data_IF_923784020480
#
_entry.id   IF_923784020480
#
_cell.length_a   1.000
_cell.length_b   1.000
_cell.length_c   1.000
_cell.angle_alpha   90.00
_cell.angle_beta   90.00
_cell.angle_gamma   90.00
#
_symmetry.space_group_name_H-M   'P 1'
#
loop_
_entity.id
_entity.type
_entity.pdbx_description
1 polymer ?
#
# COMPACT_ATOMS: atom_id res chain seq x y z
N UNK A 1 14.37 12.18 -6.43
CA UNK A 1 13.60 12.84 -5.89
C UNK A 1 12.61 13.48 -6.99
N UNK A 2 11.78 13.78 -7.42
CA UNK A 2 11.11 14.49 -8.62
C UNK A 2 10.02 14.96 -8.18
N UNK A 3 10.00 16.30 -8.74
CA UNK A 3 8.63 17.00 -8.18
C UNK A 3 8.45 18.20 -9.48
N UNK A 4 6.93 18.53 -9.82
CA UNK A 4 6.39 19.20 -11.33
C UNK A 4 7.30 20.76 -10.76
N UNK A 5 7.94 21.67 -12.14
CA UNK A 5 8.69 22.60 -11.97
C UNK A 5 7.41 23.55 -12.79
N UNK A 6 7.81 24.53 -11.88
CA UNK A 6 6.67 26.08 -11.87
C UNK A 6 5.54 25.50 -11.17
N UNK A 7 4.95 24.55 -10.64
CA UNK A 7 3.39 24.19 -9.88
C UNK A 7 3.54 24.71 -8.33
N UNK A 8 2.90 26.08 -8.07
CA UNK A 8 2.54 26.38 -6.64
C UNK A 8 1.52 25.90 -5.59
N UNK A 9 1.42 24.12 -5.78
CA UNK A 9 0.59 23.41 -5.11
C UNK A 9 1.44 23.63 -3.84
N UNK A 10 0.74 23.07 -2.94
CA UNK A 10 1.77 22.59 -1.35
C UNK A 10 1.21 21.12 -0.98
N UNK A 11 0.19 20.66 -1.54
CA UNK A 11 -0.37 19.53 -1.37
C UNK A 11 -0.45 18.37 -2.49
N UNK A 12 0.59 18.03 -2.93
CA UNK A 12 0.79 16.59 -3.57
C UNK A 12 0.45 15.24 -3.35
N UNK A 13 0.16 14.55 -4.23
CA UNK A 13 0.10 13.11 -3.92
C UNK A 13 1.78 12.45 -4.54
N UNK A 14 1.82 11.75 -3.82
CA UNK A 14 3.13 11.03 -3.54
C UNK A 14 2.90 10.03 -4.36
N UNK A 15 4.01 9.07 -4.91
CA UNK A 15 4.45 7.66 -5.53
C UNK A 15 5.98 7.38 -5.27
N UNK A 16 5.97 6.56 -4.28
CA UNK A 16 7.11 5.65 -4.08
C UNK A 16 7.91 4.71 -5.05
N UNK A 17 8.41 5.06 -5.83
CA UNK A 17 8.88 3.69 -6.68
C UNK A 17 10.07 3.11 -6.74
N UNK A 18 9.94 1.62 -6.79
CA UNK A 18 11.07 0.97 -6.20
C UNK A 18 11.85 0.08 -8.19
N UNK A 19 13.10 -0.11 -7.93
CA UNK A 19 13.69 -0.80 -8.80
C UNK A 19 13.14 -2.37 -9.24
N UNK A 20 13.38 -2.91 -10.20
CA UNK A 20 13.76 -4.31 -10.51
C UNK A 20 15.40 -4.73 -9.98
N UNK A 21 15.47 -5.88 -10.32
CA UNK A 21 16.88 -6.78 -9.80
C UNK A 21 16.72 -7.56 -9.36
N UNK A 22 16.01 -8.60 -9.25
CA UNK A 22 15.46 -9.62 -8.43
C UNK A 22 16.10 -9.72 -6.65
N UNK A 23 16.27 -8.79 -6.26
CA UNK A 23 17.05 -8.49 -4.81
C UNK A 23 18.53 -8.67 -5.03
N UNK A 24 19.37 -8.61 -6.01
CA UNK A 24 20.85 -9.06 -5.93
C UNK A 24 21.33 -7.66 -6.79
N UNK A 25 20.45 -6.95 -7.57
CA UNK A 25 21.46 -5.52 -8.33
C UNK A 25 20.31 -4.84 -8.22
N UNK A 26 20.80 -3.30 -9.15
CA UNK A 26 19.82 -2.64 -9.06
C UNK A 26 20.07 -0.72 -8.10
N UNK A 27 19.59 0.10 -8.72
CA UNK A 27 19.26 0.84 -7.99
C UNK A 27 18.16 2.17 -8.51
N UNK A 28 18.01 2.97 -7.40
CA UNK A 28 17.07 3.83 -8.12
C UNK A 28 17.16 4.87 -9.06
N UNK A 29 18.45 5.10 -9.92
CA UNK A 29 18.69 5.47 -11.11
C UNK A 29 18.77 4.54 -12.46
N UNK A 30 17.91 3.31 -11.99
CA UNK A 30 17.80 2.63 -13.35
C UNK A 30 16.47 3.23 -14.59
N UNK A 31 16.55 3.14 -15.75
CA UNK A 31 15.67 3.99 -16.37
C UNK A 31 14.55 3.84 -16.20
N UNK A 32 14.01 2.56 -16.14
CA UNK A 32 12.56 2.57 -15.76
C UNK A 32 11.67 3.68 -14.50
N UNK A 33 12.68 3.47 -13.41
CA UNK A 33 12.51 4.45 -12.03
C UNK A 33 12.76 5.70 -12.67
N UNK A 34 13.70 6.51 -13.55
CA UNK A 34 13.82 7.37 -13.75
C UNK A 34 12.52 8.23 -14.59
N UNK A 35 12.38 7.48 -15.34
CA UNK A 35 10.99 7.71 -16.34
C UNK A 35 10.09 7.70 -16.21
N UNK A 36 9.74 6.21 -15.05
CA UNK A 36 8.18 6.28 -13.93
C UNK A 36 7.93 8.03 -13.47
N UNK A 37 8.84 8.06 -12.35
CA UNK A 37 8.94 9.25 -11.69
C UNK A 37 8.88 10.67 -12.52
N UNK A 38 9.69 10.74 -13.62
CA UNK A 38 9.57 12.10 -14.29
C UNK A 38 8.62 12.31 -15.14
N UNK A 39 7.48 10.59 -15.62
CA UNK A 39 6.35 10.70 -16.08
C UNK A 39 5.51 11.55 -15.05
N UNK A 40 5.14 10.97 -14.07
CA UNK A 40 4.07 10.78 -13.13
C UNK A 40 4.86 12.46 -12.27
N UNK A 41 5.95 13.28 -12.07
CA UNK A 41 6.16 14.98 -11.95
C UNK A 41 5.37 15.18 -12.97
N UNK A 42 5.70 15.51 -14.36
CA UNK A 42 5.01 16.17 -15.25
C UNK A 42 3.57 16.08 -14.68
N UNK A 43 2.53 15.03 -14.44
CA UNK A 43 1.14 14.98 -14.23
C UNK A 43 0.98 15.84 -12.78
N UNK A 44 2.04 16.12 -12.17
CA UNK A 44 1.51 16.91 -10.77
C UNK A 44 1.76 16.39 -9.36
N UNK A 45 2.44 15.02 -9.77
CA UNK A 45 2.55 14.47 -8.72
C UNK A 45 4.03 14.27 -8.00
N UNK A 46 4.35 14.22 -6.35
CA UNK A 46 5.99 14.18 -5.97
C UNK A 46 5.94 12.63 -6.14
N UNK A 47 7.12 12.61 -7.11
CA UNK A 47 7.46 10.84 -6.82
C UNK A 47 8.89 10.98 -6.78
N UNK A 48 9.10 9.56 -6.02
CA UNK A 48 10.80 9.11 -5.25
C UNK A 48 11.22 7.77 -5.61
N UNK A 49 12.02 7.59 -6.44
CA UNK A 49 12.74 6.78 -6.61
C UNK A 49 13.69 6.32 -5.52
N UNK A 50 12.92 4.95 -4.92
CA UNK A 50 14.03 4.44 -3.69
C UNK A 50 14.99 3.38 -3.82
N UNK A 51 16.25 3.25 -3.20
CA UNK A 51 16.72 2.17 -3.13
C UNK A 51 15.73 0.91 -1.98
N UNK A 52 16.69 -0.38 -2.10
CA UNK A 52 16.33 -0.62 -0.48
C UNK A 52 17.38 -1.98 -0.71
N UNK A 53 17.71 -2.45 0.66
CA UNK A 53 18.63 -3.53 0.85
C UNK A 53 18.95 -4.36 0.00
N UNK A 54 19.75 -4.73 -0.65
CA UNK A 54 20.18 -5.94 -1.69
C UNK A 54 20.41 -7.75 -0.81
N UNK A 55 20.33 -8.30 -1.40
CA UNK A 55 21.06 -9.35 -0.80
C UNK A 55 22.29 -9.49 -0.98
N UNK A 56 23.45 -9.87 0.00
CA UNK A 56 24.47 -9.36 0.28
C UNK A 56 25.52 -10.95 -1.06
N UNK A 57 24.85 -11.59 -0.67
CA UNK A 57 25.24 -12.79 -1.75
C UNK A 57 24.36 -13.53 -2.61
N UNK A 58 24.49 -13.29 -4.05
CA UNK A 58 23.42 -13.99 -5.30
C UNK A 58 23.28 -15.62 -4.69
N UNK A 59 24.47 -16.63 -4.75
CA UNK A 59 24.50 -17.57 -4.31
C UNK A 59 23.29 -17.97 -3.69
N UNK A 60 23.50 -17.51 -1.94
CA UNK A 60 22.45 -17.37 -1.07
C UNK A 60 20.98 -17.38 -1.41
N UNK A 61 20.91 -16.25 -1.88
CA UNK A 61 20.00 -15.98 -2.03
C UNK A 61 19.25 -16.92 -3.52
N UNK A 62 20.01 -17.30 -3.92
CA UNK A 62 19.27 -18.17 -5.56
C UNK A 62 19.11 -19.75 -4.89
N UNK A 63 19.70 -20.23 -3.51
CA UNK A 63 19.61 -21.63 -3.19
C UNK A 63 19.08 -21.62 -1.95
N UNK A 64 18.80 -20.42 -0.80
CA UNK A 64 18.06 -20.72 0.90
C UNK A 64 16.66 -19.87 0.51
N UNK A 65 15.34 -20.43 0.55
CA UNK A 65 14.35 -20.14 1.17
C UNK A 65 13.78 -19.12 2.42
N UNK A 66 14.87 -19.67 3.27
CA UNK A 66 15.35 -18.59 4.44
C UNK A 66 15.92 -17.40 4.42
N UNK A 67 16.87 -17.12 3.73
CA UNK A 67 17.49 -16.01 2.92
C UNK A 67 17.05 -15.10 2.09
N UNK A 68 15.93 -15.93 0.89
CA UNK A 68 14.81 -15.17 0.28
C UNK A 68 14.41 -14.30 1.06
N UNK A 69 12.94 -14.68 2.11
CA UNK A 69 12.22 -14.20 3.05
C UNK A 69 13.26 -13.32 3.80
N UNK A 70 14.46 -13.24 4.19
CA UNK A 70 14.81 -12.73 4.92
C UNK A 70 15.30 -11.13 4.06
N UNK A 71 15.57 -11.68 2.84
CA UNK A 71 16.10 -10.54 2.24
C UNK A 71 14.66 -9.66 1.31
N UNK A 72 13.27 -10.27 1.32
CA UNK A 72 12.59 -9.84 0.80
C UNK A 72 11.78 -8.65 1.88
N UNK A 73 11.53 -9.63 3.02
CA UNK A 73 11.37 -8.41 3.79
C UNK A 73 11.90 -7.31 4.77
N UNK A 74 13.30 -7.45 4.33
CA UNK A 74 13.80 -6.35 4.55
C UNK A 74 14.05 -5.29 3.69
N UNK A 75 13.77 -5.62 2.37
CA UNK A 75 13.52 -4.50 1.37
C UNK A 75 12.05 -4.03 1.81
N UNK A 76 11.31 -4.73 2.37
CA UNK A 76 9.84 -4.24 2.40
C UNK A 76 9.81 -3.49 3.80
N UNK A 77 10.63 -3.55 5.04
CA UNK A 77 10.85 -3.09 5.66
C UNK A 77 11.57 -1.48 5.66
N UNK A 78 12.49 -1.78 4.38
CA UNK A 78 12.88 0.05 3.95
C UNK A 78 12.10 0.73 3.28
N UNK A 79 10.79 0.09 2.65
CA UNK A 79 10.00 1.05 1.48
C UNK A 79 9.20 1.19 2.83
N UNK A 80 8.66 0.43 3.58
CA UNK A 80 7.50 1.26 4.93
C UNK A 80 8.52 2.03 5.83
N UNK A 81 9.81 2.32 5.90
CA UNK A 81 10.70 3.36 6.50
C UNK A 81 10.66 4.73 5.93
N UNK A 82 10.65 4.54 4.14
CA UNK A 82 10.30 5.50 3.53
C UNK A 82 8.96 6.24 3.43
N UNK A 83 7.67 5.23 3.64
CA UNK A 83 6.87 5.86 3.90
C UNK A 83 6.88 6.88 5.20
N UNK A 84 6.71 6.25 6.13
CA UNK A 84 7.02 6.88 7.35
C UNK A 84 7.94 8.40 7.41
N UNK A 85 9.17 8.37 6.18
CA UNK A 85 10.10 9.52 6.31
C UNK A 85 9.13 10.68 6.46
N UNK A 86 8.03 10.20 4.73
CA UNK A 86 7.54 11.43 4.03
C UNK A 86 6.50 12.11 5.59
N UNK A 87 5.57 10.91 5.79
CA UNK A 87 4.94 11.34 7.06
C UNK A 87 5.60 11.99 8.40
N UNK A 88 6.47 12.01 8.45
CA UNK A 88 7.41 12.86 9.60
C UNK A 88 7.77 13.81 9.14
N UNK A 89 8.16 14.20 7.69
CA UNK A 89 8.70 15.56 6.77
C UNK A 89 7.30 16.43 6.82
N UNK A 90 6.25 15.57 6.68
CA UNK A 90 4.77 16.74 6.68
C UNK A 90 5.07 17.14 7.72
N UNK A 91 5.28 16.33 9.12
CA UNK A 91 4.73 16.60 10.37
C UNK A 91 5.09 17.56 10.80
N UNK A 92 6.81 17.55 9.94
CA UNK A 92 7.89 19.04 10.55
C UNK A 92 8.15 20.17 9.58
N UNK A 93 6.84 20.53 8.50
CA UNK A 93 6.73 22.15 7.88
C UNK A 93 6.46 21.51 6.68
N UNK A 94 6.13 20.17 6.19
CA UNK A 94 6.22 19.64 4.90
C UNK A 94 7.37 20.23 3.68
N UNK A 95 8.42 20.16 3.64
CA UNK A 95 9.54 20.72 2.83
C UNK A 95 9.09 19.87 1.53
N UNK A 96 8.62 18.62 1.48
CA UNK A 96 8.07 18.17 0.18
C UNK A 96 7.27 18.53 -0.66
N UNK A 97 6.16 19.43 0.23
CA UNK A 97 4.79 19.76 -0.22
C UNK A 97 3.78 18.82 -0.64
N UNK A 98 4.22 17.68 -0.24
CA UNK A 98 2.97 15.97 -0.20
C UNK A 98 2.41 16.40 1.10
N UNK A 99 0.90 15.69 0.31
CA UNK A 99 -0.24 15.38 0.61
C UNK A 99 -0.20 13.81 1.67
N UNK A 100 -0.09 13.86 3.00
CA UNK A 100 0.16 12.37 3.56
C UNK A 100 -0.98 11.78 3.09
N UNK A 101 -1.89 11.85 2.91
CA UNK A 101 -3.45 10.94 2.68
C UNK A 101 -3.21 10.54 1.14
N UNK A 102 -2.74 10.76 0.39
CA UNK A 102 -2.20 10.22 -0.69
C UNK A 102 -1.01 9.96 -1.44
N UNK A 103 -0.53 8.67 -0.32
CA UNK A 103 0.83 8.15 -0.85
C UNK A 103 0.44 6.52 -1.14
N UNK A 104 1.10 6.71 -2.88
CA UNK A 104 1.21 5.74 -3.61
C UNK A 104 2.78 5.17 -3.46
N UNK A 105 2.63 3.76 -3.43
CA UNK A 105 3.76 2.70 -3.67
C UNK A 105 3.64 1.97 -4.75
N UNK A 106 5.10 1.63 -5.65
CA UNK A 106 5.16 0.84 -6.66
C UNK A 106 6.54 0.37 -7.33
N UNK A 107 6.56 -0.12 -8.30
CA UNK A 107 7.85 -0.72 -8.53
C UNK A 107 7.79 -1.73 -9.98
N UNK A 108 8.78 -1.85 -10.42
CA UNK A 108 8.90 -3.21 -11.24
C UNK A 108 9.56 -4.18 -11.11
N UNK A 109 9.28 -5.36 -11.25
CA UNK A 109 10.13 -6.46 -11.06
C UNK A 109 10.07 -6.85 -9.64
N UNK A 110 11.11 -6.93 -8.74
CA UNK A 110 11.13 -6.97 -7.78
C UNK A 110 10.94 -5.81 -6.80
N UNK A 111 10.70 -4.74 -7.58
CA UNK A 111 10.05 -3.34 -6.42
C UNK A 111 8.62 -3.74 -6.44
N UNK A 112 8.10 -3.89 -7.90
CA UNK A 112 6.86 -4.25 -7.86
C UNK A 112 6.55 -5.49 -6.49
N UNK A 113 7.24 -6.14 -6.41
CA UNK A 113 7.01 -7.40 -5.42
C UNK A 113 7.24 -6.89 -4.23
N UNK A 114 8.25 -6.12 -3.44
CA UNK A 114 7.91 -5.07 -2.78
C UNK A 114 6.97 -4.03 -2.16
N UNK A 115 6.26 -3.52 -3.21
CA UNK A 115 4.91 -2.22 -2.90
C UNK A 115 4.00 -3.18 -2.35
N UNK A 116 3.79 -4.66 -3.54
CA UNK A 116 2.57 -5.64 -3.13
C UNK A 116 3.13 -6.19 -1.69
N UNK A 117 3.72 -6.68 -1.43
CA UNK A 117 4.46 -6.84 -0.06
C UNK A 117 4.11 -5.96 0.73
N UNK A 118 4.32 -4.68 0.93
CA UNK A 118 4.42 -3.60 1.78
C UNK A 118 3.29 -3.38 2.07
N UNK A 119 2.08 -2.90 1.28
CA UNK A 119 0.60 -3.10 1.17
C UNK A 119 0.01 -3.75 1.94
N UNK A 120 0.48 -5.42 1.70
CA UNK A 120 -0.55 -6.27 2.04
C UNK A 120 -0.08 -7.35 3.10
N UNK A 121 1.14 -7.28 3.76
CA UNK A 121 1.69 -8.06 4.92
C UNK A 121 1.39 -6.62 5.87
N UNK A 122 0.32 -6.22 6.42
CA UNK A 122 -0.17 -5.72 7.49
C UNK A 122 -0.61 -5.87 8.71
N UNK A 123 -0.32 -7.07 8.62
CA UNK A 123 0.16 -7.60 10.10
C UNK A 123 1.02 -9.01 10.28
N UNK A 124 1.70 -9.14 11.30
CA UNK A 124 2.91 -10.20 11.15
C UNK A 124 2.03 -10.93 11.03
N UNK A 125 0.67 -11.28 10.87
CA UNK A 125 0.04 -13.01 11.57
C UNK A 125 -0.36 -13.42 10.12
N UNK A 126 -0.29 -12.38 9.00
CA UNK A 126 -0.40 -12.78 7.46
C UNK A 126 0.72 -13.70 6.92
N UNK A 127 1.89 -13.67 7.58
CA UNK A 127 2.97 -14.40 7.39
C UNK A 127 2.65 -16.22 8.11
N UNK A 128 3.21 -16.53 7.53
CA UNK A 128 2.86 -18.33 8.48
C UNK A 128 3.71 -18.40 9.36
N UNK A 129 3.57 -18.86 10.38
CA UNK A 129 4.84 -19.44 11.43
C UNK A 129 5.47 -19.62 11.55
N UNK A 130 6.09 -20.80 10.50
CA UNK A 130 6.88 -21.58 9.48
C UNK A 130 6.36 -22.01 7.90
N UNK A 131 7.82 -21.97 7.54
CA UNK A 131 7.52 -22.59 6.04
C UNK A 131 9.12 -23.93 6.01
N UNK A 132 8.78 -24.38 4.92
CA UNK A 132 9.73 -25.60 4.19
C UNK A 132 10.92 -25.08 3.10
N UNK A 133 12.36 -25.14 3.53
CA UNK A 133 12.85 -24.85 2.28
C UNK A 133 12.95 -26.07 0.87
N UNK A 134 13.52 -25.92 0.21
CA UNK A 134 13.74 -26.66 -0.63
C UNK A 134 14.68 -28.59 -0.72
N UNK A 135 14.86 -28.37 1.14
CA UNK A 135 15.89 -29.63 1.31
C UNK A 135 14.72 -29.79 2.28
N UNK A 136 13.49 -29.68 2.50
CA UNK A 136 12.70 -30.18 3.11
C UNK A 136 13.02 -29.99 4.91
N UNK A 137 13.55 -28.66 5.13
CA UNK A 137 14.34 -28.72 6.19
C UNK A 137 13.03 -27.16 7.07
N UNK A 138 12.55 -27.25 8.15
CA UNK A 138 11.66 -26.02 8.70
C UNK A 138 11.97 -24.98 9.24
N UNK A 139 12.14 -24.07 8.60
CA UNK A 139 12.38 -22.16 9.24
C UNK A 139 10.98 -21.42 9.72
N UNK A 140 12.08 -20.42 10.82
CA UNK A 140 10.64 -19.76 11.12
C UNK A 140 10.28 -18.54 10.76
N UNK A 141 9.93 -18.09 9.94
CA UNK A 141 9.25 -16.80 9.22
C UNK A 141 8.77 -15.64 10.22
N UNK A 142 8.04 -15.87 11.48
CA UNK A 142 8.18 -15.21 12.57
C UNK A 142 9.26 -14.57 13.07
N UNK A 143 10.31 -15.57 13.27
CA UNK A 143 11.60 -15.04 13.70
C UNK A 143 12.08 -14.14 12.69
N UNK A 144 11.93 -14.34 11.46
CA UNK A 144 12.28 -13.36 10.49
C UNK A 144 12.11 -12.39 10.62
N UNK A 145 10.27 -12.03 10.53
CA UNK A 145 9.90 -10.53 10.29
C UNK A 145 9.91 -10.05 11.67
N UNK A 146 10.25 -10.09 12.91
CA UNK A 146 9.87 -10.01 13.83
C UNK A 146 11.84 -9.44 14.19
N UNK A 147 12.30 -10.00 12.71
CA UNK A 147 14.13 -9.24 12.81
C UNK A 147 14.55 -8.43 11.84
N UNK A 148 13.94 -8.31 11.28
CA UNK A 148 14.24 -7.63 9.33
C UNK A 148 14.62 -6.16 10.02
N UNK A 149 13.69 -5.46 10.46
CA UNK A 149 13.94 -4.23 11.09
C UNK A 149 14.41 -4.05 12.64
N UNK A 150 15.02 -5.06 13.04
CA UNK A 150 15.46 -4.43 14.07
C UNK A 150 14.26 -4.45 15.78
N UNK A 151 14.46 -3.80 16.34
CA UNK A 151 13.34 -3.73 17.43
C UNK A 151 12.18 -3.94 17.01
N UNK A 152 11.46 -3.20 16.06
CA UNK A 152 9.71 -2.89 15.45
C UNK A 152 10.01 -4.67 14.27
N UNK A 153 10.62 -5.42 14.45
CA UNK A 153 9.92 -6.16 13.15
C UNK A 153 10.06 -5.41 11.98
N UNK A 154 8.93 -5.70 11.16
CA UNK A 154 8.83 -5.32 9.66
C UNK A 154 8.92 -4.04 9.36
N UNK A 155 7.71 -3.31 10.39
CA UNK A 155 7.85 -1.62 10.22
C UNK A 155 9.26 -0.98 10.54
N UNK A 156 10.13 -2.12 11.09
CA UNK A 156 11.29 -1.47 11.48
C UNK A 156 11.98 0.01 12.14
N UNK A 157 13.53 -0.21 12.55
CA UNK A 157 14.07 0.75 13.27
C UNK A 157 14.80 1.88 12.91
N UNK A 158 14.74 2.03 11.13
CA UNK A 158 15.55 2.75 10.77
C UNK A 158 14.74 4.46 10.54
N UNK A 159 14.58 4.81 11.86
CA UNK A 159 13.35 5.88 12.02
C UNK A 159 12.43 6.41 12.18
N UNK A 160 11.74 7.40 12.42
CA UNK A 160 10.61 7.86 12.50
C UNK A 160 9.30 6.92 12.59
N UNK A 161 10.02 6.35 13.98
CA UNK A 161 9.22 6.00 15.16
C UNK A 161 7.76 6.70 15.09
N UNK A 162 6.33 5.90 15.13
CA UNK A 162 4.93 6.47 15.85
C UNK A 162 4.10 6.66 14.08
N UNK A 163 5.18 6.89 13.09
CA UNK A 163 4.18 7.77 12.35
C UNK A 163 4.09 6.25 11.00
N UNK A 164 2.62 6.71 10.48
CA UNK A 164 2.21 5.15 9.84
C UNK A 164 3.13 4.54 8.48
N UNK A 165 3.29 3.61 7.69
CA UNK A 165 3.39 2.92 6.75
C UNK A 165 2.33 2.97 5.72
N UNK A 166 1.06 3.16 6.21
CA UNK A 166 0.27 2.64 4.88
C UNK A 166 -0.21 3.40 3.94
N UNK A 167 -0.41 3.23 2.91
CA UNK A 167 -0.60 3.76 1.84
C UNK A 167 -1.71 3.71 0.58
N UNK A 168 -2.43 4.68 -0.27
CA UNK A 168 -3.48 4.55 -0.61
C UNK A 168 -4.04 3.86 -1.91
N UNK A 169 -2.47 2.90 -2.40
CA UNK A 169 -2.61 2.06 -3.40
C UNK A 169 -1.43 1.67 -3.84
N UNK A 170 -1.01 0.39 -4.99
CA UNK A 170 -0.43 -0.55 -5.04
C UNK A 170 -0.36 -0.34 -6.61
N UNK A 171 1.12 0.26 -7.21
CA UNK A 171 1.04 0.05 -8.72
C UNK A 171 2.46 -1.03 -8.71
N UNK A 172 2.12 -2.35 -9.57
CA UNK A 172 2.74 -3.68 -9.87
C UNK A 172 2.95 -3.08 -11.08
N UNK A 173 4.40 -3.11 -11.89
CA UNK A 173 4.94 -3.27 -12.72
C UNK A 173 5.60 -4.80 -13.18
N UNK A 174 5.05 -5.82 -13.79
CA UNK A 174 5.79 -7.34 -13.69
C UNK A 174 6.14 -7.73 -12.44
N UNK A 175 5.34 -7.34 -11.69
CA UNK A 175 5.04 -7.90 -10.16
C UNK A 175 4.31 -9.56 -10.11
N UNK A 176 4.41 -9.68 -8.06
CA UNK A 176 3.36 -10.74 -7.85
C UNK A 176 3.67 -10.73 -6.49
N UNK A 177 2.93 -11.78 -5.37
CA UNK A 177 2.75 -11.65 -4.05
C UNK A 177 3.01 -13.80 -3.72
N UNK A 178 4.13 -13.30 -2.98
CA UNK A 178 4.42 -14.97 -2.69
C UNK A 178 2.77 -16.13 -2.01
N UNK A 179 2.17 -15.28 -1.66
CA UNK A 179 0.52 -15.66 -0.98
C UNK A 179 -0.51 -15.31 -1.51
N UNK A 180 -1.49 -15.45 -2.24
CA UNK A 180 -2.28 -14.53 -2.65
C UNK A 180 -3.65 -14.31 -1.67
N UNK A 181 -3.53 -15.20 -0.68
CA UNK A 181 -4.60 -15.14 0.45
C UNK A 181 -4.50 -13.78 1.49
N UNK A 182 -2.95 -13.30 1.28
CA UNK A 182 -2.60 -11.84 1.97
C UNK A 182 -4.00 -10.44 1.38
N UNK A 183 -4.39 -11.07 0.40
CA UNK A 183 -5.22 -9.94 -0.20
C UNK A 183 -6.72 -10.56 0.32
N UNK A 184 -6.85 -9.33 1.65
CA UNK A 184 -8.44 -9.12 1.91
C UNK A 184 -9.26 -7.86 1.50
N UNK A 185 -10.06 -7.98 1.90
CA UNK A 185 -11.33 -6.69 1.91
C UNK A 185 -10.70 -5.32 2.52
N UNK A 186 -9.51 -5.48 3.54
CA UNK A 186 -8.88 -3.99 4.01
C UNK A 186 -7.64 -3.31 3.29
N UNK A 187 -7.66 -4.12 2.35
CA UNK A 187 -5.97 -4.06 1.43
C UNK A 187 -6.42 -2.83 0.15
N UNK A 188 -5.49 -2.04 -0.09
CA UNK A 188 -5.22 -0.49 -0.69
C UNK A 188 -5.80 -0.93 -2.04
N UNK A 189 -6.23 -0.12 -2.84
CA UNK A 189 -6.16 -0.48 -4.49
C UNK A 189 -5.08 -0.87 -5.21
N UNK A 190 -5.50 -1.94 -5.89
CA UNK A 190 -4.22 -2.51 -6.87
C UNK A 190 -4.59 -1.90 -8.39
N UNK A 191 -3.52 -1.23 -8.75
CA UNK A 191 -3.05 -1.71 -10.18
C UNK A 191 -1.97 -2.62 -10.79
N UNK A 192 -2.02 -3.59 -12.18
CA UNK A 192 -1.33 -4.17 -12.29
C UNK A 192 -0.73 -4.41 -13.86
N UNK A 193 0.61 -4.15 -14.43
CA UNK A 193 0.56 -3.83 -15.62
C UNK A 193 1.39 -5.42 -15.80
N UNK A 194 1.36 -6.58 -16.79
CA UNK A 194 1.92 -7.45 -16.75
C UNK A 194 1.94 -8.21 -17.91
N UNK A 195 3.39 -9.02 -18.54
CA UNK A 195 2.83 -9.70 -20.07
C UNK A 195 2.79 -11.33 -19.61
N UNK A 196 1.94 -12.02 -20.50
CA UNK A 196 1.28 -13.44 -20.36
C UNK A 196 2.37 -14.36 -20.49
N UNK A 197 3.59 -14.13 -21.06
CA UNK A 197 4.59 -15.16 -21.41
C UNK A 197 5.84 -14.63 -20.48
N UNK A 198 5.71 -14.02 -18.91
CA UNK A 198 6.41 -13.64 -18.11
C UNK A 198 6.94 -14.76 -17.59
N UNK A 199 8.68 -15.32 -17.68
CA UNK A 199 9.03 -15.99 -17.22
C UNK A 199 10.11 -15.90 -16.22
N UNK A 200 9.66 -14.66 -15.39
CA UNK A 200 10.40 -13.92 -14.33
C UNK A 200 10.02 -13.90 -13.40
N UNK A 201 8.32 -13.48 -13.55
CA UNK A 201 7.31 -13.37 -12.70
C UNK A 201 6.38 -14.56 -13.03
N UNK A 202 5.52 -15.50 -12.88
CA UNK A 202 4.63 -15.83 -13.41
C UNK A 202 3.43 -15.15 -13.57
N UNK A 203 2.64 -14.74 -14.91
CA UNK A 203 0.90 -13.85 -14.53
C UNK A 203 0.09 -15.21 -13.82
N UNK A 204 0.37 -16.35 -13.53
CA UNK A 204 -0.24 -16.91 -13.03
C UNK A 204 1.01 -17.32 -11.28
N UNK A 205 0.92 -18.05 -10.87
CA UNK A 205 1.64 -18.69 -10.01
C UNK A 205 2.93 -19.63 -10.25
N UNK A 206 4.06 -19.45 -10.18
CA UNK A 206 5.04 -20.48 -10.20
C UNK A 206 6.62 -19.89 -9.59
N UNK A 207 7.71 -20.74 -9.50
CA UNK A 207 8.43 -20.21 -8.80
C UNK A 207 9.48 -19.21 -9.55
N UNK A 208 9.40 -18.41 -8.93
CA UNK A 208 10.46 -16.74 -9.67
C UNK A 208 11.74 -17.28 -10.31
N UNK A 209 11.86 -16.37 -11.56
CA UNK A 209 12.65 -16.70 -11.97
C UNK A 209 12.86 -17.67 -12.89
N UNK A 210 11.92 -18.45 -13.51
CA UNK A 210 11.82 -20.30 -13.59
C UNK A 210 12.16 -20.74 -12.78
N UNK A 211 12.62 -20.96 -11.62
CA UNK A 211 13.73 -21.74 -10.63
C UNK A 211 13.01 -22.20 -9.86
N UNK A 212 12.48 -23.63 -9.86
CA UNK A 212 11.68 -24.14 -8.32
C UNK A 212 12.87 -23.73 -7.06
N UNK A 213 14.18 -23.68 -6.90
CA UNK A 213 14.51 -23.28 -6.09
C UNK A 213 14.32 -21.86 -5.34
N UNK A 214 13.91 -20.87 -6.05
CA UNK A 214 13.06 -20.02 -5.57
C UNK A 214 11.49 -19.83 -4.87
N UNK A 215 11.13 -19.09 -4.36
CA UNK A 215 9.57 -18.77 -3.55
C UNK A 215 9.28 -18.62 -4.88
N UNK A 216 8.27 -19.34 -5.03
CA UNK A 216 6.94 -19.14 -5.77
C UNK A 216 6.34 -17.43 -5.77
N UNK A 217 5.91 -16.84 -6.89
CA UNK A 217 5.05 -15.80 -7.03
C UNK A 217 3.89 -15.81 -7.71
N UNK A 218 2.83 -15.14 -7.40
CA UNK A 218 1.78 -15.41 -8.00
C UNK A 218 1.39 -13.78 -8.78
N UNK A 219 1.23 -13.50 -10.09
CA UNK A 219 1.18 -12.54 -10.74
C UNK A 219 -0.01 -11.83 -11.15
N UNK A 220 -0.05 -10.96 -11.78
CA UNK A 220 -1.65 -10.34 -12.11
C UNK A 220 -3.03 -11.13 -12.24
N UNK A 221 -2.99 -12.62 -12.68
CA UNK A 221 -3.87 -13.22 -12.76
C UNK A 221 -4.66 -13.43 -11.60
N UNK A 222 -3.80 -13.97 -10.97
CA UNK A 222 -4.39 -14.73 -9.35
C UNK A 222 -4.63 -13.44 -8.46
N UNK A 223 -3.73 -12.49 -8.48
CA UNK A 223 -3.86 -11.14 -7.86
C UNK A 223 -4.70 -10.68 -7.78
N UNK A 224 -4.70 -10.37 -9.03
CA UNK A 224 -7.05 -9.77 -9.20
C UNK A 224 -8.03 -10.56 -9.24
N UNK A 225 -7.61 -11.66 -9.20
CA UNK A 225 -9.00 -12.82 -9.19
C UNK A 225 -9.05 -12.73 -7.33
N UNK A 226 -8.04 -12.64 -6.92
CA UNK A 226 -8.15 -12.81 -5.17
C UNK A 226 -8.82 -11.33 -4.42
N UNK A 227 -8.31 -10.12 -5.68
CA UNK A 227 -9.05 -8.95 -5.33
C UNK A 227 -10.57 -8.55 -5.76
N UNK A 228 -10.81 -9.08 -6.68
CA UNK A 228 -12.20 -8.97 -6.83
C UNK A 228 -13.13 -9.92 -6.09
N UNK A 229 -12.50 -11.13 -5.63
CA UNK A 229 -13.06 -12.10 -4.51
C UNK A 229 -13.30 -10.90 -2.70
N UNK A 230 -12.41 -10.46 -2.91
CA UNK A 230 -12.02 -9.72 -1.41
C UNK A 230 -12.58 -8.62 -1.58
N UNK A 231 -13.25 -8.01 -2.72
CA UNK A 231 -13.71 -6.72 -3.01
C UNK A 231 -12.87 -5.59 -3.00
N UNK A 232 -11.35 -5.53 -3.04
CA UNK A 232 -10.22 -4.48 -3.43
C UNK A 232 -10.89 -3.89 -4.60
N UNK A 233 -10.47 -2.74 -4.27
CA UNK A 233 -10.36 -1.75 -6.14
C UNK A 233 -8.93 -2.44 -6.88
N UNK A 234 -9.02 -2.94 -8.08
CA UNK A 234 -8.65 -3.21 -8.79
C UNK A 234 -8.79 -2.96 -10.25
N UNK A 235 -7.37 -3.10 -11.25
CA UNK A 235 -7.56 -2.60 -12.41
C UNK A 235 -6.02 -3.45 -13.02
N UNK A 236 -6.05 -3.85 -14.47
CA UNK A 236 -4.64 -4.57 -14.93
C UNK A 236 -4.77 -4.31 -16.47
N UNK A 237 -3.81 -3.75 -17.09
CA UNK A 237 -3.34 -4.13 -18.29
C UNK A 237 -2.67 -4.92 -18.54
N UNK A 238 -2.79 -5.92 -19.28
CA UNK A 238 -2.08 -7.05 -20.19
C UNK A 238 -1.64 -7.56 -21.35
N UNK A 239 -0.01 -7.34 -21.56
CA UNK A 239 0.30 -7.55 -22.81
C UNK A 239 0.32 -9.31 -22.71
N UNK A 240 -0.36 -9.12 -23.79
CA UNK A 240 -0.39 -10.84 -24.25
C UNK A 240 0.66 -11.53 -25.33
N UNK A 241 1.13 -12.52 -24.90
CA UNK A 241 2.72 -13.17 -25.00
C UNK A 241 4.26 -12.03 -24.91
N UNK A 242 3.92 -11.23 -24.22
CA UNK A 242 5.22 -10.16 -23.73
C UNK A 242 5.42 -11.12 -22.29
N UNK A 243 6.90 -10.81 -22.20
CA UNK A 243 7.66 -11.27 -21.25
C UNK A 243 8.16 -10.03 -20.22
N UNK A 244 9.21 -10.67 -19.59
CA UNK A 244 9.11 -9.41 -18.09
C UNK A 244 9.43 -8.49 -18.77
N UNK A 245 10.53 -8.12 -19.63
CA UNK A 245 11.46 -7.47 -19.96
C UNK A 245 10.32 -5.69 -20.31
N UNK A 246 9.11 -5.77 -20.74
CA UNK A 246 9.03 -4.53 -21.29
C UNK A 246 9.01 -3.26 -20.65
N UNK A 247 9.06 -3.48 -19.41
CA UNK A 247 9.56 -1.87 -18.21
C UNK A 247 10.93 -1.75 -18.59
N UNK A 248 11.62 -2.46 -18.72
CA UNK A 248 12.97 -2.18 -18.07
C UNK A 248 13.56 -1.13 -19.34
N UNK A 249 13.82 -0.58 -20.04
CA UNK A 249 14.18 0.35 -20.73
C UNK A 249 13.18 1.87 -20.83
N UNK A 250 12.44 1.88 -19.71
CA UNK A 250 11.71 2.76 -19.86
C UNK A 250 10.72 3.81 -20.95
N UNK A 251 10.88 4.67 -21.01
CA UNK A 251 10.10 5.71 -22.16
C UNK A 251 10.66 5.19 -23.75
N UNK A 252 11.66 4.26 -23.58
CA UNK A 252 11.94 3.67 -24.96
C UNK A 252 11.25 2.51 -25.41
N UNK A 253 10.28 2.12 -24.72
CA UNK A 253 9.00 1.33 -24.61
C UNK A 253 7.77 1.49 -24.92
N UNK A 254 6.99 1.85 -25.83
CA UNK A 254 5.68 2.41 -26.17
C UNK A 254 4.83 1.33 -24.86
N UNK A 255 4.94 0.27 -24.68
CA UNK A 255 4.40 -0.90 -23.33
C UNK A 255 4.63 0.19 -22.00
N UNK A 256 5.79 0.83 -22.16
CA UNK A 256 6.35 1.68 -20.80
C UNK A 256 4.97 2.47 -21.07
N UNK A 257 5.08 3.15 -21.45
CA UNK A 257 4.02 4.37 -22.25
C UNK A 257 2.92 4.13 -21.38
N UNK A 258 2.46 3.20 -22.49
CA UNK A 258 1.26 2.71 -22.00
C UNK A 258 0.52 2.52 -20.53
N UNK A 259 1.70 1.55 -20.07
CA UNK A 259 1.40 1.29 -18.57
C UNK A 259 1.70 2.65 -17.44
N UNK A 260 2.11 3.70 -17.75
CA UNK A 260 2.47 4.72 -17.37
C UNK A 260 0.95 5.66 -17.47
N UNK A 261 0.23 5.79 -19.01
CA UNK A 261 -1.23 6.02 -18.73
C UNK A 261 -1.94 5.48 -18.10
N UNK A 262 -1.99 4.31 -18.71
CA UNK A 262 -3.32 3.56 -17.91
C UNK A 262 -3.01 3.21 -15.88
N UNK A 263 -1.56 2.96 -15.34
CA UNK A 263 -1.46 3.69 -14.11
C UNK A 263 -2.11 5.12 -14.01
N UNK A 264 -1.87 5.66 -14.31
CA UNK A 264 -2.24 7.43 -14.15
C UNK A 264 -3.92 7.51 -14.27
N UNK A 265 -4.38 7.02 -14.96
CA UNK A 265 -6.05 7.04 -15.12
C UNK A 265 -6.28 5.97 -13.82
N UNK A 266 -6.07 4.93 -13.42
CA UNK A 266 -6.68 4.14 -12.08
C UNK A 266 -6.07 5.27 -11.06
N UNK A 267 -5.33 5.47 -10.93
CA UNK A 267 -5.19 6.21 -9.46
C UNK A 267 -5.71 7.97 -10.04
N UNK A 268 -5.85 8.60 -10.49
CA UNK A 268 -6.36 9.47 -10.84
C UNK A 268 -7.67 9.67 -9.83
N UNK A 269 -9.12 8.72 -10.12
CA UNK A 269 -9.83 8.89 -9.16
C UNK A 269 -9.86 8.92 -7.86
N UNK A 270 -8.53 8.09 -7.15
CA UNK A 270 -8.66 7.80 -5.68
C UNK A 270 -8.07 8.58 -5.22
N UNK A 271 -7.59 9.85 -6.27
CA UNK A 271 -7.02 11.31 -5.44
C UNK A 271 -8.17 12.04 -4.28
N UNK A 272 -7.65 12.51 -3.15
CA UNK A 272 -8.57 12.98 -2.21
C UNK A 272 -9.06 13.98 -2.99
N UNK A 273 -9.00 14.79 -3.76
CA UNK A 273 -9.91 16.00 -4.71
C UNK A 273 -10.94 15.48 -5.59
N UNK A 274 -10.70 14.31 -5.82
CA UNK A 274 -11.65 13.46 -6.59
C UNK A 274 -12.83 12.82 -5.90
N UNK A 275 -12.54 12.42 -4.69
CA UNK A 275 -13.46 12.01 -3.65
C UNK A 275 -13.88 13.20 -2.84
N UNK A 276 -14.19 14.50 -2.86
CA UNK A 276 -14.99 15.56 -2.51
C UNK A 276 -16.70 15.17 -3.76
N UNK A 277 -16.94 13.74 -3.60
CA UNK A 277 -18.66 13.60 -2.91
C UNK A 277 -18.82 14.97 -1.96
N UNK A 278 -19.80 15.61 -2.62
CA UNK A 278 -20.53 16.75 -2.52
C UNK A 278 -21.37 15.15 -0.88
N UNK A 279 -20.77 14.61 0.15
CA UNK A 279 -21.44 14.38 1.00
C UNK A 279 -22.32 15.63 0.87
N UNK A 280 -23.65 15.52 0.62
CA UNK A 280 -24.81 16.08 0.88
C UNK A 280 -25.48 14.60 1.73
N UNK A 281 -25.08 14.69 2.51
CA UNK A 281 -25.67 14.10 3.57
C UNK A 281 -27.07 15.45 3.53
N UNK A 282 -27.90 14.38 2.96
CA UNK A 282 -29.98 14.84 3.39
C UNK A 282 -29.14 14.36 4.98
N UNK A 283 -28.89 15.87 5.43
CA UNK A 283 -29.55 16.18 6.88
C UNK A 283 -31.06 16.38 6.34
N UNK A 284 -31.65 14.91 6.55
CA UNK A 284 -33.04 14.82 6.67
C UNK A 284 -32.77 15.14 8.43
N UNK A 285 -33.10 16.62 8.12
CA UNK A 285 -33.92 17.67 9.99
C UNK A 285 -35.03 15.84 9.88
N UNK A 286 -34.76 14.94 10.40
CA UNK A 286 -35.95 14.48 11.45
C UNK A 286 -36.22 15.64 12.48
N UNK A 287 -37.13 17.28 12.79
CA UNK A 287 -37.37 17.63 13.41
C UNK A 287 -38.32 16.51 14.35
N UNK A 288 -36.88 16.35 15.54
CA UNK A 288 -37.36 15.62 16.76
C UNK A 288 -37.45 16.47 17.66
N UNK A 289 -38.65 16.39 17.98
CA UNK A 289 -39.55 16.99 18.52
C UNK A 289 -39.34 16.68 20.17
N UNK A 290 -38.67 17.06 21.16
CA UNK A 290 -39.05 16.85 22.93
C UNK A 290 -39.95 16.48 22.97
N UNK A 291 -40.85 14.79 23.39
CA UNK A 291 -41.90 14.23 24.00
C UNK A 291 -42.26 14.16 25.19
N UNK A 292 -40.50 13.50 26.28
CA UNK A 292 -41.22 13.86 27.69
C UNK A 292 -39.23 13.79 28.14
N UNK A 293 -39.56 14.35 29.38
CA UNK A 293 -37.90 14.37 29.98
C UNK A 293 -38.89 13.63 31.12
N UNK A 294 -37.53 12.92 31.82
CA UNK A 294 -37.84 11.50 32.84
C UNK A 294 -36.16 11.86 33.72
N UNK A 295 -36.67 11.72 34.81
CA UNK A 295 -35.46 11.60 35.76
C UNK A 295 -35.09 9.90 35.70
N UNK A 296 -34.13 9.90 36.28
CA UNK A 296 -33.30 8.67 36.92
C UNK A 296 -33.95 7.22 37.56
N UNK A 297 -35.13 7.40 37.49
CA UNK A 297 -36.31 7.01 37.79
C UNK A 297 -37.45 6.52 36.80
N UNK A 298 -37.23 7.25 36.09
CA UNK A 298 -38.01 6.79 35.16
C UNK A 298 -39.06 7.98 35.17
N UNK A 299 -39.34 9.19 36.16
CA UNK A 299 -40.55 9.60 36.65
C UNK A 299 -40.85 11.03 35.21
N UNK A 300 -41.68 11.20 35.21
CA UNK A 300 -42.13 12.56 34.61
C UNK A 300 -41.34 13.63 35.05
N UNK A 301 -40.32 14.52 34.71
CA UNK A 301 -39.86 15.29 35.20
C UNK A 301 -40.13 16.80 34.08
N UNK A 302 -39.70 18.19 35.21
CA UNK A 302 -38.77 19.07 34.61
C UNK A 302 -37.69 19.55 34.02
N UNK A 303 -36.72 20.41 33.11
CA UNK A 303 -35.94 20.67 33.23
C UNK A 303 -35.66 21.28 34.73
N UNK A 304 -34.53 20.55 35.10
CA UNK A 304 -33.79 20.78 36.44
C UNK A 304 -32.16 20.99 36.25
N UNK A 305 -31.45 21.64 37.03
CA UNK A 305 -30.33 22.22 37.17
C UNK A 305 -29.31 21.54 37.55
N UNK A 306 -28.30 20.64 38.07
CA UNK A 306 -27.17 19.92 38.85
C UNK A 306 -27.72 18.25 39.08
N UNK A 307 -28.80 18.24 37.99
CA UNK A 307 -29.54 16.56 38.34
C UNK A 307 -29.64 16.24 37.00
N UNK A 308 -28.93 14.70 36.51
CA UNK A 308 -29.47 13.85 35.48
C UNK A 308 -30.73 13.87 35.10
N UNK A 309 -30.71 14.10 33.99
CA UNK A 309 -32.23 13.57 33.13
C UNK A 309 -32.08 13.41 31.95
N UNK A 310 -32.94 12.90 31.65
CA UNK A 310 -33.40 11.80 30.30
C UNK A 310 -34.23 12.45 29.17
N UNK A 311 -33.94 12.86 27.78
CA UNK A 311 -35.00 13.77 27.05
C UNK A 311 -35.02 12.76 25.81
N UNK A 312 -36.47 12.52 26.09
CA UNK A 312 -36.98 11.58 24.92
C UNK A 312 -37.58 12.18 24.15
N UNK A 313 -37.03 11.91 22.49
CA UNK A 313 -37.45 12.65 21.49
C UNK A 313 -38.69 11.72 20.34
N UNK A 314 -39.89 12.14 19.46
CA UNK A 314 -40.36 11.58 18.72
C UNK A 314 -40.12 10.75 17.99
N UNK A 315 -38.80 11.11 17.50
CA UNK A 315 -38.22 9.36 16.81
C UNK A 315 -37.37 8.31 17.66
N UNK A 316 -37.70 8.48 18.71
CA UNK A 316 -37.32 7.45 19.54
C UNK A 316 -35.97 7.32 19.88
N UNK A 317 -35.54 8.59 19.79
CA UNK A 317 -33.85 8.50 20.39
C UNK A 317 -33.96 9.12 21.68
N UNK A 318 -32.85 9.39 22.78
CA UNK A 318 -32.89 9.66 24.27
C UNK A 318 -32.18 10.43 24.05
N UNK A 319 -31.46 11.64 24.92
CA UNK A 319 -30.52 12.44 25.28
C UNK A 319 -30.43 12.05 26.62
N UNK A 320 -29.09 12.41 27.40
CA UNK A 320 -28.34 12.49 28.67
C UNK A 320 -27.86 13.59 28.51
N UNK A 321 -28.21 14.59 29.75
CA UNK A 321 -27.98 15.69 30.26
C UNK A 321 -28.22 15.91 31.50
N UNK A 322 -26.87 16.50 31.76
CA UNK A 322 -26.98 17.77 32.99
C UNK A 322 -26.60 18.81 33.31
N UNK A 323 -27.48 19.85 33.38
CA UNK A 323 -27.65 21.44 33.22
C UNK A 323 -26.89 21.74 34.26
N UNK A 324 -25.91 22.10 34.70
CA UNK A 324 -24.82 22.73 35.45
C UNK A 324 -25.34 24.18 35.44
N UNK A 325 -25.89 24.93 36.84
CA UNK A 325 -25.78 26.27 37.22
C UNK A 325 -24.73 26.64 37.64
#
# INVERSE_FOLDING_TARGET
FYTPDGDNEINRPVILYMHGGSFTAGDKSTSDCVDFCESFAKMGYVTASLNYRLAPNIINFLTSNETQYETVLKAVSDAKAAVRYFRKDFANGNSYAIDPNAIFVGGYSAGAVIAIHQAYIDNVIDLPTSSIDNNGNAFNVQSIVNNVGGAYGIEGDAGNYGYSSDVNGVISFAGGINDVNWIDNNDEPLVSIQGTNDGTISYNCAPALSSSLVLDLCGAAEMHLQADLAGVLNDKLIYSGEGHSWAANGSNNSKFTQAIEFTSNFLFPLLPCNNTATNVMEVTEKNKRLVKIIDVLGRASNIMTNRPLFYIYSDGSTEYKIIIK
#
